data_IF_628557968629
#
_entry.id   IF_628557968629
#
_cell.length_a   1.000
_cell.length_b   1.000
_cell.length_c   1.000
_cell.angle_alpha   90.00
_cell.angle_beta   90.00
_cell.angle_gamma   90.00
#
_symmetry.space_group_name_H-M   'P 1'
#
loop_
_entity.id
_entity.type
_entity.pdbx_description
1 polymer ?
#
# COMPACT_ATOMS: atom_id res chain seq x y z
N UNK A 1 3.15 28.41 15.35
CA UNK A 1 3.46 26.73 14.79
C UNK A 1 3.79 27.21 13.36
N UNK A 2 4.68 26.24 13.11
CA UNK A 2 4.89 26.31 11.77
C UNK A 2 3.86 25.42 11.16
N UNK A 3 3.14 25.73 9.86
CA UNK A 3 2.57 25.10 9.27
C UNK A 3 2.98 24.47 8.38
N UNK A 4 2.59 23.22 8.62
CA UNK A 4 3.41 21.75 8.22
C UNK A 4 2.92 21.38 6.92
N UNK A 5 1.62 21.86 6.79
CA UNK A 5 0.60 20.95 5.70
C UNK A 5 1.46 20.98 4.29
N UNK A 6 1.07 19.60 3.84
CA UNK A 6 1.67 19.69 1.97
C UNK A 6 0.72 18.90 1.67
N UNK A 7 0.59 19.07 0.52
CA UNK A 7 -0.39 18.89 -0.83
C UNK A 7 0.61 17.96 -1.71
N UNK A 8 -0.27 16.57 -2.03
CA UNK A 8 0.24 15.01 -2.15
C UNK A 8 -0.75 14.91 -3.66
N UNK A 9 -0.62 14.91 -4.42
CA UNK A 9 -1.30 14.88 -6.05
C UNK A 9 -2.32 15.44 -5.80
N UNK A 10 -2.71 16.73 -4.96
CA UNK A 10 -4.53 17.21 -5.06
C UNK A 10 -5.04 17.02 -3.32
N UNK A 11 -4.42 15.57 -2.84
CA UNK A 11 -4.95 15.76 -1.37
C UNK A 11 -4.36 16.55 -0.34
N UNK A 12 -4.62 16.98 0.57
CA UNK A 12 -3.87 17.98 1.61
C UNK A 12 -3.45 16.73 2.67
N UNK A 13 -2.17 16.58 3.26
CA UNK A 13 -1.75 16.31 4.36
C UNK A 13 -1.29 17.30 5.48
N UNK A 14 -2.27 17.54 6.29
CA UNK A 14 -1.86 17.93 7.76
C UNK A 14 -0.13 18.02 8.05
N UNK A 15 0.60 16.95 7.93
CA UNK A 15 2.06 17.29 7.88
C UNK A 15 2.59 15.95 6.65
N UNK A 16 4.27 16.35 6.39
CA UNK A 16 4.85 14.69 5.57
C UNK A 16 5.21 13.85 5.89
N UNK A 17 4.34 12.86 7.53
CA UNK A 17 4.87 11.90 7.63
C UNK A 17 3.95 10.94 7.67
N UNK A 18 4.49 10.05 7.33
CA UNK A 18 3.17 8.51 6.85
C UNK A 18 4.38 7.71 7.18
N UNK A 19 4.05 7.03 7.16
CA UNK A 19 4.60 5.32 7.50
C UNK A 19 4.36 4.18 6.43
N UNK A 20 5.09 3.15 6.30
CA UNK A 20 5.07 2.99 4.72
C UNK A 20 4.85 1.19 4.93
N UNK A 21 4.14 1.06 4.25
CA UNK A 21 3.14 -0.23 3.74
C UNK A 21 3.97 -1.06 4.30
N UNK A 22 5.03 -2.04 4.21
CA UNK A 22 5.37 -2.85 4.57
C UNK A 22 6.08 -2.85 6.11
N UNK A 23 5.71 -2.09 6.50
CA UNK A 23 5.83 -2.05 8.12
C UNK A 23 4.98 -1.36 9.16
N UNK A 24 3.79 -1.47 9.20
CA UNK A 24 3.15 -0.76 9.89
C UNK A 24 1.55 -1.42 9.85
N UNK A 25 1.58 -2.78 9.39
CA UNK A 25 0.63 -3.21 9.37
C UNK A 25 -0.78 -2.21 8.66
N UNK A 26 -1.60 -2.40 8.93
CA UNK A 26 -2.82 -1.46 8.24
C UNK A 26 -3.03 -0.35 9.84
N UNK A 27 -2.63 -0.44 10.29
CA UNK A 27 -2.84 0.89 11.91
C UNK A 27 -3.03 0.42 13.18
N UNK A 28 -3.89 -0.86 12.92
CA UNK A 28 -4.75 -1.01 14.29
C UNK A 28 -3.43 -1.39 15.62
N UNK A 29 -2.11 -2.29 15.36
CA UNK A 29 -1.37 -3.19 15.73
C UNK A 29 -0.38 -1.83 16.45
N UNK A 30 0.16 -0.78 15.64
CA UNK A 30 0.93 -0.02 15.78
C UNK A 30 -0.04 1.64 16.68
N UNK A 31 -1.49 1.89 16.53
CA UNK A 31 -1.99 2.26 17.42
C UNK A 31 -2.23 2.13 18.61
N UNK A 32 -1.14 1.47 19.21
CA UNK A 32 -1.10 0.96 20.99
C UNK A 32 -0.02 1.60 21.15
N UNK A 33 1.11 2.17 19.89
CA UNK A 33 2.38 3.20 20.30
C UNK A 33 2.58 4.15 19.80
N UNK A 34 1.49 4.65 18.55
CA UNK A 34 1.33 5.85 18.16
C UNK A 34 0.11 6.36 18.19
N UNK A 35 0.18 7.70 18.36
CA UNK A 35 -1.41 8.21 18.24
C UNK A 35 -1.43 8.66 16.55
N UNK A 36 -2.00 7.87 16.04
CA UNK A 36 -2.34 7.96 14.54
C UNK A 36 -2.80 9.49 13.90
N UNK A 37 -3.66 10.17 14.56
CA UNK A 37 -3.78 11.53 14.87
C UNK A 37 -2.82 12.20 14.33
N UNK A 38 -1.24 12.11 14.48
CA UNK A 38 -0.05 12.64 14.66
C UNK A 38 0.70 12.84 13.67
N UNK A 39 0.21 11.51 12.53
CA UNK A 39 0.63 11.33 10.90
C UNK A 39 -0.46 12.36 10.09
N UNK A 40 0.41 12.69 9.05
CA UNK A 40 -0.48 12.90 7.71
C UNK A 40 -0.73 11.86 7.26
N UNK A 41 -0.30 11.15 6.97
CA UNK A 41 -1.23 9.81 6.51
C UNK A 41 -0.91 7.91 7.13
N UNK A 42 -1.63 7.06 6.85
CA UNK A 42 -1.18 6.20 7.03
C UNK A 42 -1.38 5.22 5.73
N UNK A 43 -0.16 5.12 5.50
CA UNK A 43 0.14 3.57 4.14
C UNK A 43 -0.38 2.11 4.63
N UNK A 44 -1.65 1.55 4.22
CA UNK A 44 -1.72 0.71 4.78
C UNK A 44 -0.95 -0.73 4.36
N UNK A 45 -0.86 -2.05 5.05
CA UNK A 45 -0.63 -2.92 4.26
C UNK A 45 -1.13 -3.42 2.89
N UNK A 46 -0.05 -3.82 1.81
CA UNK A 46 -1.04 -4.43 0.49
C UNK A 46 -2.07 -5.10 0.59
N UNK A 47 -2.67 -4.84 0.11
CA UNK A 47 -4.18 -5.59 0.19
C UNK A 47 -4.26 -6.58 -0.82
N UNK A 48 -4.77 -7.44 -1.47
CA UNK A 48 -5.24 -8.24 -2.50
C UNK A 48 -6.52 -8.46 -2.99
N UNK A 49 -6.97 -9.06 -4.27
CA UNK A 49 -8.56 -9.08 -3.84
C UNK A 49 -8.86 -9.97 -3.23
N UNK A 50 -8.49 -11.13 -2.96
CA UNK A 50 -8.58 -12.14 -1.89
C UNK A 50 -6.91 -12.69 -0.91
N UNK A 51 -8.03 -12.82 0.37
CA UNK A 51 -6.71 -13.57 1.22
C UNK A 51 -5.77 -13.86 0.97
N UNK A 52 -4.58 -13.46 1.44
CA UNK A 52 -3.39 -14.38 1.17
C UNK A 52 -2.67 -14.52 2.35
N UNK A 53 -2.30 -15.91 3.13
CA UNK A 53 -2.09 -16.53 3.56
C UNK A 53 -0.15 -15.89 3.97
N UNK A 54 0.61 -15.43 2.84
CA UNK A 54 1.58 -15.09 3.24
C UNK A 54 2.91 -16.41 3.12
N UNK A 55 4.23 -16.77 3.39
CA UNK A 55 4.94 -18.12 3.38
C UNK A 55 4.82 -18.26 4.69
N UNK A 56 5.34 -19.84 4.57
CA UNK A 56 5.31 -20.49 6.06
C UNK A 56 6.08 -20.10 6.68
N UNK A 57 6.18 -20.13 7.93
CA UNK A 57 7.04 -19.72 9.11
C UNK A 57 8.39 -20.88 8.96
N UNK A 58 9.69 -20.54 9.70
CA UNK A 58 9.96 -18.90 9.59
C UNK A 58 9.95 -17.52 8.98
N UNK A 59 9.52 -16.90 9.30
CA UNK A 59 9.27 -15.48 8.63
C UNK A 59 10.01 -14.52 8.55
N UNK A 60 11.10 -14.52 9.58
CA UNK A 60 11.34 -13.44 10.15
C UNK A 60 12.89 -14.22 10.62
N UNK A 61 14.08 -13.39 10.67
CA UNK A 61 15.24 -14.12 11.19
C UNK A 61 16.12 -12.67 11.27
N UNK A 62 16.83 -12.69 12.99
CA UNK A 62 17.60 -11.62 13.11
C UNK A 62 19.22 -11.98 12.41
N UNK A 63 20.11 -11.26 12.44
CA UNK A 63 21.54 -11.08 11.86
C UNK A 63 21.90 -10.64 12.23
N UNK A 64 23.56 -10.20 11.96
CA UNK A 64 24.11 -9.20 13.07
C UNK A 64 23.81 -7.98 12.43
N UNK A 65 23.24 -6.85 12.80
CA UNK A 65 22.83 -5.34 12.55
C UNK A 65 22.08 -5.29 12.49
N UNK A 66 20.85 -5.99 11.73
CA UNK A 66 19.68 -6.28 11.10
C UNK A 66 18.74 -7.41 10.90
N UNK A 67 17.54 -7.33 10.10
CA UNK A 67 16.74 -8.22 10.18
C UNK A 67 16.39 -8.45 8.76
N UNK A 68 15.89 -10.13 8.50
CA UNK A 68 15.67 -10.37 7.08
C UNK A 68 14.55 -11.24 7.27
N UNK A 69 13.38 -10.85 6.40
CA UNK A 69 11.85 -11.20 6.39
C UNK A 69 11.71 -11.67 5.10
N UNK A 70 10.87 -12.65 4.95
CA UNK A 70 10.19 -13.06 3.78
C UNK A 70 8.54 -13.48 4.18
N UNK A 71 7.67 -12.08 4.53
CA UNK A 71 6.55 -12.37 5.17
C UNK A 71 5.69 -12.87 3.86
N UNK A 72 5.60 -12.89 2.82
CA UNK A 72 5.02 -12.94 1.51
C UNK A 72 3.21 -12.55 1.30
N UNK A 73 3.41 -10.60 1.71
CA UNK A 73 2.37 -10.00 1.46
C UNK A 73 1.04 -10.64 2.08
N UNK A 74 1.56 -11.36 3.46
CA UNK A 74 0.21 -11.92 4.23
C UNK A 74 -1.05 -10.43 4.44
N UNK A 75 -2.40 -10.77 3.95
CA UNK A 75 -3.04 -9.39 3.89
C UNK A 75 -4.37 -10.68 4.11
N UNK A 76 -5.34 -9.53 4.30
CA UNK A 76 -6.97 -10.27 4.65
C UNK A 76 -7.76 -9.97 3.24
N UNK A 77 -7.40 -9.66 2.26
CA UNK A 77 -8.42 -9.51 1.11
C UNK A 77 -9.16 -8.29 1.33
N UNK A 78 -9.56 -7.74 0.31
CA UNK A 78 -10.04 -6.86 0.34
C UNK A 78 -11.78 -6.55 0.87
N UNK A 79 -11.88 -7.44 0.90
CA UNK A 79 -13.37 -7.31 1.55
C UNK A 79 -13.62 -7.07 3.20
N UNK A 80 -12.64 -7.96 3.54
CA UNK A 80 -12.12 -7.75 5.33
C UNK A 80 -11.64 -6.54 5.34
N UNK A 81 -10.51 -6.00 4.28
CA UNK A 81 -10.02 -4.45 4.67
C UNK A 81 -11.24 -3.85 4.79
N UNK A 82 -11.83 -3.29 3.55
CA UNK A 82 -12.80 -2.62 3.54
C UNK A 82 -13.85 -2.42 4.67
N UNK A 83 -14.67 -3.43 5.61
CA UNK A 83 -15.17 -4.14 6.73
C UNK A 83 -14.53 -4.06 8.19
N UNK A 84 -13.49 -4.18 7.97
CA UNK A 84 -12.93 -3.59 9.29
C UNK A 84 -11.50 -2.64 9.32
N UNK A 85 -10.30 -2.22 8.16
CA UNK A 85 -9.69 -1.71 8.77
C UNK A 85 -10.06 -0.14 7.79
N UNK A 86 -10.63 -0.42 7.07
CA UNK A 86 -11.14 1.51 6.81
C UNK A 86 -11.82 1.94 7.48
N UNK A 87 -12.93 1.59 8.36
CA UNK A 87 -13.62 1.76 9.65
C UNK A 87 -12.53 2.19 10.55
N UNK A 88 -11.58 1.06 11.08
CA UNK A 88 -11.07 1.77 12.03
C UNK A 88 -10.34 2.86 11.99
N UNK A 89 -9.36 2.81 10.32
CA UNK A 89 -8.73 4.15 10.32
C UNK A 89 -9.62 5.50 10.26
N UNK A 90 -10.67 5.05 9.69
CA UNK A 90 -11.77 6.41 9.89
C UNK A 90 -12.07 7.22 11.16
N UNK A 91 -11.81 6.55 12.34
CA UNK A 91 -11.84 7.34 13.34
C UNK A 91 -10.56 8.48 13.87
N UNK A 92 -9.80 7.87 13.16
CA UNK A 92 -8.58 9.29 13.63
C UNK A 92 -8.53 10.19 12.53
N UNK A 93 -7.90 11.63 12.57
CA UNK A 93 -7.32 12.27 11.78
C UNK A 93 -6.24 12.24 10.84
N UNK A 94 -6.55 11.72 10.19
CA UNK A 94 -5.26 10.94 9.27
C UNK A 94 -5.81 11.09 7.70
N UNK A 95 -4.93 10.95 6.96
CA UNK A 95 -5.11 10.52 5.86
C UNK A 95 -5.12 8.82 5.13
N UNK A 96 -5.76 7.95 4.34
CA UNK A 96 -5.56 6.62 4.01
C UNK A 96 -5.34 6.67 3.32
N UNK A 97 -4.24 6.03 2.87
CA UNK A 97 -3.19 5.53 1.11
C UNK A 97 -3.29 4.04 1.36
N UNK A 98 -3.87 3.48 0.60
CA UNK A 98 -4.35 1.98 0.78
C UNK A 98 -3.45 1.48 -0.39
N UNK A 99 -2.22 0.87 0.23
CA UNK A 99 -1.61 0.10 -0.71
C UNK A 99 -2.17 -1.32 -1.67
N UNK A 100 -2.34 -1.22 -2.58
CA UNK A 100 -2.60 -1.98 -3.42
C UNK A 100 -1.82 -3.79 -3.96
N UNK A 101 -1.73 -4.44 -4.07
CA UNK A 101 -0.89 -5.65 -4.60
C UNK A 101 -1.94 -6.55 -5.19
N UNK A 102 -1.24 -7.56 -6.30
CA UNK A 102 -2.12 -8.51 -6.98
C UNK A 102 -0.71 -9.26 -7.83
N UNK A 103 -1.22 -10.35 -8.23
CA UNK A 103 -0.52 -11.43 -8.94
C UNK A 103 -0.73 -10.80 -10.55
N UNK A 104 -1.78 -10.71 -10.86
CA UNK A 104 -2.05 -10.24 -12.31
C UNK A 104 -2.59 -8.84 -12.17
N UNK A 105 -2.51 -8.15 -13.58
CA UNK A 105 -3.26 -6.84 -14.13
C UNK A 105 -4.67 -7.02 -13.78
N UNK A 106 -5.55 -8.17 -13.44
CA UNK A 106 -7.08 -8.51 -13.37
C UNK A 106 -7.29 -8.35 -11.73
N UNK A 107 -6.24 -8.82 -11.21
CA UNK A 107 -6.59 -8.73 -9.54
C UNK A 107 -5.66 -7.07 -9.10
N UNK A 108 -4.91 -6.79 -9.42
CA UNK A 108 -5.33 -4.72 -9.40
C UNK A 108 -6.55 -4.34 -9.64
N UNK A 109 -6.78 -4.50 -10.80
CA UNK A 109 -8.62 -4.05 -11.53
C UNK A 109 -9.64 -4.29 -10.09
N UNK A 110 -9.37 -5.60 -9.82
CA UNK A 110 -10.74 -5.71 -9.08
C UNK A 110 -10.56 -4.95 -7.98
N UNK A 111 -9.45 -5.15 -7.03
CA UNK A 111 -9.10 -4.23 -5.62
C UNK A 111 -9.07 -2.76 -5.85
N UNK A 112 -9.04 -1.98 -7.41
CA UNK A 112 -9.22 -0.61 -7.89
C UNK A 112 -10.54 0.02 -7.71
N UNK A 113 -10.94 -1.06 -8.35
CA UNK A 113 -12.60 -0.87 -8.54
C UNK A 113 -13.48 -1.23 -7.29
N UNK A 114 -13.27 -1.89 -6.22
CA UNK A 114 -13.88 -2.51 -5.18
C UNK A 114 -13.09 -0.97 -3.99
N UNK A 115 -12.31 -0.54 -4.24
CA UNK A 115 -11.54 0.40 -3.60
C UNK A 115 -12.33 2.17 -3.91
N UNK A 116 -13.00 2.23 -5.00
CA UNK A 116 -13.15 3.43 -6.13
C UNK A 116 -14.16 4.23 -5.00
N UNK A 117 -14.90 3.17 -4.69
CA UNK A 117 -16.50 3.76 -3.76
C UNK A 117 -16.01 4.14 -2.30
N UNK A 118 -14.95 3.49 -1.79
CA UNK A 118 -14.58 3.48 -0.74
C UNK A 118 -14.17 5.30 -0.02
N UNK A 119 -13.93 5.14 1.16
CA UNK A 119 -14.01 6.85 1.56
C UNK A 119 -11.99 6.60 1.86
N UNK A 120 -11.47 6.52 0.97
CA UNK A 120 -10.09 6.84 1.25
C UNK A 120 -9.44 7.62 0.53
N UNK A 121 -8.32 7.83 0.72
CA UNK A 121 -7.76 9.39 0.36
C UNK A 121 -6.85 9.07 -0.81
N UNK A 122 -6.16 7.75 -0.88
CA UNK A 122 -5.49 7.89 -2.16
C UNK A 122 -5.28 6.11 -2.49
N UNK A 123 -4.79 5.94 -3.32
CA UNK A 123 -4.19 4.08 -3.85
C UNK A 123 -2.87 4.56 -3.66
N UNK A 124 -1.70 3.21 -3.54
CA UNK A 124 -0.64 3.35 -3.39
C UNK A 124 -0.29 2.08 -3.96
N UNK A 125 0.27 2.04 -5.81
CA UNK A 125 -0.07 0.35 -6.24
C UNK A 125 1.51 0.01 -6.56
N UNK A 126 1.20 -1.10 -5.38
CA UNK A 126 2.96 -2.11 -5.75
C UNK A 126 3.12 -2.70 -6.71
N UNK A 127 3.95 -1.91 -7.35
CA UNK A 127 4.50 -2.72 -8.50
C UNK A 127 6.06 -2.91 -8.05
N UNK A 128 6.53 -3.04 -6.91
CA UNK A 128 8.15 -3.06 -6.61
C UNK A 128 7.83 -4.92 -5.93
N UNK A 129 7.03 -5.46 -5.64
CA UNK A 129 7.06 -7.29 -5.36
C UNK A 129 7.83 -8.09 -5.79
N UNK A 130 9.45 -8.40 -5.79
CA UNK A 130 10.03 -9.55 -5.77
C UNK A 130 9.50 -10.98 -6.07
N UNK A 131 8.14 -10.77 -4.67
CA UNK A 131 7.86 -12.22 -4.45
C UNK A 131 6.41 -12.77 -5.38
N UNK A 132 6.25 -11.90 -6.45
CA UNK A 132 5.30 -12.62 -7.05
C UNK A 132 5.94 -12.96 -8.64
N UNK A 133 5.91 -13.83 -9.21
CA UNK A 133 6.61 -14.35 -10.46
C UNK A 133 5.78 -14.08 -11.64
N UNK A 134 4.68 -13.26 -11.57
CA UNK A 134 4.25 -12.65 -12.82
C UNK A 134 3.11 -11.79 -13.07
N UNK A 135 3.51 -11.06 -11.63
CA UNK A 135 2.64 -9.30 -11.31
C UNK A 135 4.19 -8.62 -10.59
N UNK A 136 3.78 -8.16 -9.86
CA UNK A 136 4.34 -6.93 -8.95
C UNK A 136 6.45 -6.80 -9.55
N UNK A 137 7.12 -6.80 -9.76
CA UNK A 137 8.50 -6.92 -10.12
C UNK A 137 8.35 -6.80 -11.43
N UNK A 138 7.58 -7.85 -12.18
CA UNK A 138 7.57 -7.83 -13.54
C UNK A 138 6.85 -6.65 -14.54
N UNK A 139 6.12 -6.00 -13.45
CA UNK A 139 5.79 -4.61 -13.90
C UNK A 139 6.32 -3.21 -14.10
N UNK A 140 7.33 -3.16 -13.12
CA UNK A 140 7.94 -2.69 -12.25
C UNK A 140 9.97 -2.16 -12.88
N UNK A 141 9.64 -3.25 -13.20
CA UNK A 141 11.51 -3.30 -14.32
C UNK A 141 11.54 -2.81 -15.48
N UNK A 142 10.53 -2.45 -16.17
CA UNK A 142 10.47 -2.45 -17.50
C UNK A 142 8.87 -0.94 -17.32
N UNK A 143 9.80 0.08 -17.89
CA UNK A 143 8.69 1.56 -18.32
C UNK A 143 7.47 1.05 -19.08
N UNK A 144 7.66 0.28 -20.17
CA UNK A 144 6.73 0.02 -20.91
C UNK A 144 5.07 -0.69 -19.67
N UNK A 145 5.50 -1.54 -19.18
CA UNK A 145 4.85 -2.42 -17.95
C UNK A 145 4.38 -1.46 -16.79
N UNK A 146 5.23 -0.03 -16.63
CA UNK A 146 4.71 0.64 -15.55
C UNK A 146 3.66 1.30 -16.10
N UNK A 147 3.76 1.63 -17.25
CA UNK A 147 3.09 2.53 -18.15
C UNK A 147 1.57 1.90 -18.13
N UNK A 148 1.55 0.59 -18.87
CA UNK A 148 -0.07 0.12 -19.07
C UNK A 148 -0.34 -0.14 -17.76
N UNK A 149 0.24 -0.79 -16.76
CA UNK A 149 -0.62 -0.82 -15.94
C UNK A 149 -1.01 0.28 -14.72
N UNK A 150 -0.61 1.43 -15.14
CA UNK A 150 -0.76 2.93 -14.58
C UNK A 150 -2.35 3.12 -15.25
N UNK A 151 -1.95 3.00 -16.70
CA UNK A 151 -3.14 3.51 -17.66
C UNK A 151 -4.09 2.64 -17.50
N UNK A 152 -4.26 1.42 -17.15
CA UNK A 152 -5.52 0.93 -16.73
C UNK A 152 -5.87 0.93 -15.58
N UNK A 153 -5.10 0.96 -14.55
CA UNK A 153 -5.64 1.84 -13.11
C UNK A 153 -5.99 2.98 -13.35
N UNK A 154 -5.49 4.18 -13.84
CA UNK A 154 -6.18 5.19 -13.86
C UNK A 154 -7.50 5.18 -14.91
N UNK A 155 -8.24 4.18 -15.20
CA UNK A 155 -9.42 4.03 -15.90
C UNK A 155 -10.83 3.91 -14.82
N UNK A 156 -10.28 3.47 -13.67
CA UNK A 156 -11.49 2.66 -12.71
C UNK A 156 -11.24 3.55 -11.68
N UNK A 157 -9.96 3.92 -10.88
CA UNK A 157 -9.24 4.47 -10.08
C UNK A 157 -9.85 5.94 -10.01
N UNK A 158 -10.94 6.32 -9.12
CA UNK A 158 -11.54 7.99 -8.32
C UNK A 158 -10.20 8.35 -7.48
N UNK A 159 -9.71 7.59 -6.83
CA UNK A 159 -8.70 8.52 -6.03
C UNK A 159 -7.30 8.72 -6.64
N UNK A 160 -6.75 9.64 -6.53
CA UNK A 160 -5.17 9.81 -6.99
C UNK A 160 -4.68 8.51 -6.24
N UNK A 161 -3.65 8.59 -7.25
CA UNK A 161 -2.68 6.79 -7.18
C UNK A 161 -1.13 7.50 -7.64
N UNK A 162 -0.80 6.45 -6.32
CA UNK A 162 0.48 6.57 -6.33
C UNK A 162 1.50 5.09 -6.59
N UNK A 163 2.32 5.35 -7.88
CA UNK A 163 2.95 4.19 -8.21
C UNK A 163 4.21 3.82 -7.61
N UNK A 164 4.14 2.88 -6.84
CA UNK A 164 5.50 2.13 -5.64
C UNK A 164 6.46 1.38 -6.67
N UNK A 165 7.33 2.09 -6.78
CA UNK A 165 8.96 1.36 -8.02
C UNK A 165 9.39 0.94 -7.24
N UNK A 166 10.35 -0.39 -7.78
CA UNK A 166 11.66 -0.76 -7.16
C UNK A 166 13.00 0.37 -6.94
N UNK A 167 13.53 0.06 -6.48
CA UNK A 167 15.08 0.84 -6.54
C UNK A 167 15.70 -0.22 -7.38
N UNK A 168 15.78 -1.79 -7.95
CA UNK A 168 16.21 -2.57 -7.91
C UNK A 168 16.74 -2.02 -9.65
N UNK A 169 16.49 -1.19 -10.16
CA UNK A 169 16.91 -1.32 -11.58
C UNK A 169 17.69 -0.09 -11.87
N UNK A 170 18.73 -0.15 -12.95
CA UNK A 170 19.97 0.38 -13.66
C UNK A 170 19.50 2.04 -13.58
N UNK A 171 17.88 2.29 -13.72
CA UNK A 171 17.69 3.62 -13.83
C UNK A 171 16.58 3.71 -13.28
N UNK A 172 16.39 4.94 -12.22
CA UNK A 172 14.95 5.50 -11.69
C UNK A 172 14.10 6.12 -13.08
#
# INVERSE_FOLDING_TARGET
MSNMSVNVAGVEWKNPVTVASGTFGSGAEYSEFVDLNRLGAVTTKGVANKPWEGNPTPRVAEVYGGMLNAVGLQNPGIELFCKRDIPFLKQFDTRIVVNVCGHSLDEYLDVVKRLADEPIDMMEINISCPNVKEGGIAFGTDPKGVETITSEIKKYAKQPVIMKLSPNVTSI
#
